data_IF_919846329789
#
_entry.id   IF_919846329789
#
_cell.length_a   1.000
_cell.length_b   1.000
_cell.length_c   1.000
_cell.angle_alpha   90.00
_cell.angle_beta   90.00
_cell.angle_gamma   90.00
#
_symmetry.space_group_name_H-M   'P 1'
#
loop_
_entity.id
_entity.type
_entity.pdbx_description
1 polymer ?
#
# COMPACT_ATOMS: atom_id res chain seq x y z
N UNK A 1 -11.45 11.29 18.57
CA UNK A 1 -10.93 9.73 19.44
C UNK A 1 -11.55 8.60 18.93
N UNK A 2 -13.37 8.26 18.47
CA UNK A 2 -13.79 7.11 17.90
C UNK A 2 -13.85 6.99 16.69
N UNK A 3 -13.78 8.24 15.70
CA UNK A 3 -13.18 8.27 14.53
C UNK A 3 -12.11 7.78 14.16
N UNK A 4 -11.02 9.00 14.77
CA UNK A 4 -9.53 8.36 15.01
C UNK A 4 -9.18 6.93 14.76
N UNK A 5 -9.98 6.42 15.59
CA UNK A 5 -9.47 4.90 16.25
C UNK A 5 -10.09 3.74 15.03
N UNK A 6 -11.07 4.23 14.52
CA UNK A 6 -11.97 3.22 13.24
C UNK A 6 -11.23 3.37 12.07
N UNK A 7 -10.15 4.75 11.85
CA UNK A 7 -9.71 4.86 10.86
C UNK A 7 -8.15 4.42 11.28
N UNK A 8 -7.81 3.72 12.39
CA UNK A 8 -6.57 2.87 12.96
C UNK A 8 -5.46 4.03 13.18
N UNK A 9 -5.61 5.26 12.90
CA UNK A 9 -4.50 6.21 13.63
C UNK A 9 -3.76 5.76 14.84
N UNK A 10 -4.69 5.36 15.71
CA UNK A 10 -3.47 4.72 16.67
C UNK A 10 -2.54 3.22 16.60
N UNK A 11 -3.06 2.95 15.43
CA UNK A 11 -2.24 1.47 15.37
C UNK A 11 -1.21 2.01 14.11
N UNK A 12 -1.73 3.21 13.62
CA UNK A 12 -0.84 3.71 12.55
C UNK A 12 -0.68 2.31 11.27
N UNK A 13 -1.89 2.12 11.37
CA UNK A 13 -2.34 0.59 10.39
C UNK A 13 -4.13 0.41 10.16
N UNK A 14 -4.70 0.77 9.07
CA UNK A 14 -5.87 0.82 8.76
C UNK A 14 -6.61 -0.36 8.99
N UNK A 15 -7.70 -0.07 10.04
CA UNK A 15 -8.64 -0.97 10.83
C UNK A 15 -9.78 -2.05 9.57
N UNK A 16 -10.38 -1.07 8.37
CA UNK A 16 -11.18 -1.40 7.51
C UNK A 16 -10.28 -2.77 6.74
N UNK A 17 -9.10 -2.99 6.32
CA UNK A 17 -8.63 -3.67 5.33
C UNK A 17 -8.07 -4.84 6.03
N UNK A 18 -7.65 -4.59 7.21
CA UNK A 18 -7.53 -5.58 8.88
C UNK A 18 -8.61 -6.57 8.97
N UNK A 19 -9.89 -6.19 9.65
CA UNK A 19 -10.82 -6.85 9.43
C UNK A 19 -11.55 -7.83 8.52
N UNK A 20 -11.36 -7.16 7.38
CA UNK A 20 -12.41 -7.91 5.84
C UNK A 20 -11.87 -9.34 5.62
N UNK A 21 -10.37 -9.51 6.33
CA UNK A 21 -9.82 -11.08 5.97
C UNK A 21 -10.93 -12.17 6.72
N UNK A 22 -11.51 -11.88 8.03
CA UNK A 22 -12.61 -12.38 8.98
C UNK A 22 -13.62 -13.02 7.69
N UNK A 23 -14.50 -11.85 7.60
CA UNK A 23 -15.54 -12.25 6.84
C UNK A 23 -15.52 -13.30 5.91
N UNK A 24 -14.39 -12.80 5.02
CA UNK A 24 -13.93 -13.31 3.33
C UNK A 24 -13.84 -14.55 3.71
N UNK A 25 -13.03 -15.31 4.33
CA UNK A 25 -12.02 -16.41 5.24
C UNK A 25 -13.42 -17.44 5.16
N UNK A 26 -14.55 -16.77 6.54
CA UNK A 26 -15.60 -17.41 6.47
C UNK A 26 -16.77 -18.02 5.61
N UNK A 27 -16.97 -16.88 4.83
CA UNK A 27 -17.87 -16.76 3.74
C UNK A 27 -17.05 -17.86 2.76
N UNK A 28 -15.97 -18.26 2.55
CA UNK A 28 -15.46 -19.22 1.66
C UNK A 28 -15.47 -20.56 2.31
N UNK A 29 -15.10 -20.44 3.76
CA UNK A 29 -14.84 -21.62 4.74
C UNK A 29 -16.81 -22.49 4.43
N UNK A 30 -17.69 -21.51 4.32
CA UNK A 30 -18.93 -21.99 4.46
C UNK A 30 -19.40 -22.71 3.38
N UNK A 31 -18.56 -22.19 2.41
CA UNK A 31 -19.30 -22.66 0.76
C UNK A 31 -17.96 -23.97 0.58
N UNK A 32 -17.42 -24.32 1.21
CA UNK A 32 -16.32 -25.43 1.59
C UNK A 32 -16.54 -26.74 2.16
N UNK A 33 -17.39 -26.26 3.08
CA UNK A 33 -18.47 -27.40 3.95
C UNK A 33 -19.41 -27.25 3.69
N UNK A 34 -20.12 -26.74 2.91
CA UNK A 34 -21.07 -27.44 1.85
C UNK A 34 -21.05 -28.13 0.98
N UNK A 35 -20.08 -28.26 0.33
CA UNK A 35 -19.09 -28.92 -0.95
C UNK A 35 -19.06 -30.23 -0.05
N UNK A 36 -18.39 -30.01 0.74
CA UNK A 36 -18.00 -31.54 1.27
C UNK A 36 -19.17 -32.20 2.26
N UNK A 37 -20.38 -31.76 2.56
CA UNK A 37 -21.56 -32.33 2.46
C UNK A 37 -21.63 -33.42 1.92
N UNK A 38 -21.56 -32.47 0.92
CA UNK A 38 -22.28 -33.45 -0.75
C UNK A 38 -20.89 -34.60 -1.26
N UNK A 39 -19.89 -34.24 -0.86
CA UNK A 39 -19.12 -35.12 -1.05
C UNK A 39 -18.82 -36.12 -0.14
N UNK A 40 -18.85 -35.98 1.00
CA UNK A 40 -18.28 -37.00 2.78
C UNK A 40 -19.72 -36.69 3.25
N UNK A 41 -21.20 -37.47 2.70
CA UNK A 41 -22.21 -37.47 3.75
C UNK A 41 -21.83 -38.02 4.92
N UNK A 42 -20.85 -39.43 5.32
CA UNK A 42 -20.46 -39.70 6.27
C UNK A 42 -20.06 -39.14 7.86
N UNK A 43 -19.35 -37.98 7.32
CA UNK A 43 -18.92 -36.89 8.42
C UNK A 43 -20.12 -36.37 8.61
N UNK A 44 -20.20 -35.87 9.95
CA UNK A 44 -21.55 -35.57 10.60
C UNK A 44 -21.24 -33.80 10.77
N UNK A 45 -22.18 -33.22 10.64
CA UNK A 45 -22.82 -32.13 11.48
C UNK A 45 -22.06 -30.83 10.40
N UNK A 46 -21.27 -31.60 9.23
CA UNK A 46 -20.90 -30.20 8.05
C UNK A 46 -21.80 -29.07 7.77
N UNK A 47 -23.14 -29.19 7.32
CA UNK A 47 -24.18 -28.43 7.30
C UNK A 47 -23.82 -27.21 8.44
N UNK A 48 -24.26 -28.12 9.77
CA UNK A 48 -24.26 -27.09 11.51
C UNK A 48 -23.30 -26.20 11.23
N UNK A 49 -22.07 -26.87 10.87
CA UNK A 49 -20.46 -26.14 10.52
C UNK A 49 -20.37 -24.85 9.81
N UNK A 50 -21.27 -25.42 8.74
CA UNK A 50 -20.86 -24.06 7.41
C UNK A 50 -22.24 -23.00 7.80
N UNK A 51 -23.38 -23.33 8.42
CA UNK A 51 -24.20 -22.36 8.98
C UNK A 51 -23.44 -21.66 10.28
N UNK A 52 -23.11 -21.97 11.63
CA UNK A 52 -21.98 -21.21 12.38
C UNK A 52 -20.90 -20.28 11.67
N UNK A 53 -19.83 -20.99 10.01
CA UNK A 53 -19.42 -20.21 9.75
C UNK A 53 -19.51 -19.07 9.14
N UNK A 54 -20.67 -19.14 8.19
CA UNK A 54 -21.46 -18.15 7.88
C UNK A 54 -22.10 -17.16 9.04
N UNK A 55 -22.86 -17.60 10.58
CA UNK A 55 -22.97 -16.56 10.99
C UNK A 55 -22.37 -16.02 11.85
N UNK A 56 -20.97 -16.25 12.25
CA UNK A 56 -19.98 -15.84 12.44
C UNK A 56 -19.45 -14.89 11.41
N UNK A 57 -18.94 -15.13 9.79
CA UNK A 57 -18.67 -13.98 9.26
C UNK A 57 -19.65 -13.05 8.80
N UNK A 58 -21.15 -13.23 8.82
CA UNK A 58 -21.74 -11.90 9.16
C UNK A 58 -21.63 -11.00 10.08
N UNK A 59 -21.37 -11.67 11.46
CA UNK A 59 -21.36 -10.82 12.47
C UNK A 59 -19.54 -10.03 12.15
N UNK A 60 -18.60 -10.93 11.76
CA UNK A 60 -17.60 -10.02 11.43
C UNK A 60 -17.67 -8.89 10.09
N UNK A 61 -18.55 -9.61 9.03
CA UNK A 61 -18.44 -8.60 8.19
C UNK A 61 -19.17 -7.21 8.58
N UNK A 62 -20.17 -7.09 9.54
CA UNK A 62 -21.07 -5.73 10.37
C UNK A 62 -19.43 -5.11 10.96
N UNK A 63 -18.84 -5.83 11.77
CA UNK A 63 -17.90 -5.23 12.21
C UNK A 63 -16.93 -4.56 11.23
N UNK A 64 -16.57 -5.01 10.33
CA UNK A 64 -15.83 -4.70 9.22
C UNK A 64 -15.89 -3.54 8.29
N UNK A 65 -17.23 -3.73 8.29
CA UNK A 65 -18.24 -2.44 7.61
C UNK A 65 -18.44 -0.79 8.36
N UNK A 66 -18.51 -1.25 9.88
CA UNK A 66 -17.66 0.49 10.99
C UNK A 66 -17.44 1.18 9.91
N UNK A 67 -15.63 0.88 10.17
CA UNK A 67 -14.41 1.60 9.68
C UNK A 67 -14.73 1.74 8.37
N UNK A 68 -15.22 0.33 7.44
CA UNK A 68 -15.46 0.94 5.94
C UNK A 68 -16.01 1.86 5.67
N UNK A 69 -17.40 2.00 6.19
CA UNK A 69 -17.64 3.44 6.23
C UNK A 69 -17.53 4.86 6.41
N UNK A 70 -16.13 4.64 7.49
CA UNK A 70 -16.08 5.98 8.24
C UNK A 70 -14.70 6.17 7.07
N UNK A 71 -14.39 5.34 6.53
CA UNK A 71 -13.59 5.57 5.08
C UNK A 71 -14.08 5.88 3.75
N UNK A 72 -15.11 5.36 3.64
CA UNK A 72 -16.11 6.22 2.80
C UNK A 72 -16.34 7.60 2.52
N UNK A 73 -16.36 7.97 3.76
CA UNK A 73 -17.13 9.03 3.88
C UNK A 73 -16.01 10.38 4.30
N UNK A 74 -14.64 9.85 3.81
CA UNK A 74 -13.49 10.73 4.03
C UNK A 74 -13.36 10.72 2.59
N UNK A 75 -13.67 9.96 1.69
CA UNK A 75 -13.57 10.23 0.04
C UNK A 75 -14.21 11.04 -0.10
N UNK A 76 -13.65 11.95 -0.87
CA UNK A 76 -14.06 13.45 -1.68
C UNK A 76 -14.99 12.91 -2.63
N UNK A 77 -16.64 13.55 -2.71
CA UNK A 77 -17.36 13.26 -3.58
C UNK A 77 -16.84 13.33 -5.20
N UNK A 78 -16.15 14.20 -5.73
CA UNK A 78 -15.41 14.40 -7.02
C UNK A 78 -14.53 13.60 -7.37
N UNK A 79 -13.72 12.67 -6.11
CA UNK A 79 -12.65 11.52 -6.46
C UNK A 79 -13.08 10.45 -7.03
N UNK A 80 -12.41 10.01 -8.31
CA UNK A 80 -12.38 9.14 -9.16
C UNK A 80 -12.95 7.62 -8.70
N UNK A 81 -12.56 7.61 -7.23
CA UNK A 81 -12.15 6.47 -6.31
C UNK A 81 -14.08 6.32 -5.64
N UNK A 82 -14.52 7.00 -5.70
CA UNK A 82 -16.03 7.42 -4.84
C UNK A 82 -16.46 6.12 -5.62
N UNK A 83 -17.22 6.74 -6.96
CA UNK A 83 -18.18 5.52 -7.81
C UNK A 83 -17.29 3.99 -7.29
N UNK A 84 -16.36 3.31 -7.31
CA UNK A 84 -15.94 2.43 -7.05
C UNK A 84 -16.08 1.92 -5.45
N UNK A 85 -16.16 3.05 -4.79
CA UNK A 85 -16.03 2.44 -3.27
C UNK A 85 -17.97 2.88 -2.85
N UNK A 86 -18.34 3.25 -3.75
CA UNK A 86 -19.72 3.08 -3.44
C UNK A 86 -20.06 1.58 -4.24
N UNK A 87 -19.71 1.23 -5.44
CA UNK A 87 -20.19 -0.35 -5.96
C UNK A 87 -19.91 -1.54 -5.28
N UNK A 88 -18.31 -1.19 -4.50
CA UNK A 88 -17.80 -1.48 -3.97
C UNK A 88 -18.83 -2.04 -2.26
N UNK A 89 -19.12 -0.78 -1.70
CA UNK A 89 -20.62 -1.15 -0.19
C UNK A 89 -21.62 -1.98 -0.79
N UNK A 90 -22.31 -1.51 -2.10
CA UNK A 90 -23.31 -1.99 -2.70
C UNK A 90 -23.13 -3.74 -2.50
N UNK A 91 -21.83 -4.52 -3.26
CA UNK A 91 -21.76 -5.38 -3.35
C UNK A 91 -21.67 -6.72 -1.86
N UNK A 92 -20.90 -5.75 -1.03
CA UNK A 92 -21.12 -6.75 0.33
C UNK A 92 -22.09 -6.49 0.89
N UNK A 93 -22.81 -5.34 0.95
CA UNK A 93 -24.00 -4.79 1.71
C UNK A 93 -25.05 -5.89 0.86
N UNK A 94 -25.27 -6.67 -0.39
CA UNK A 94 -25.88 -7.52 -1.10
C UNK A 94 -25.26 -8.93 -0.50
N UNK A 95 -24.05 -9.31 -0.55
CA UNK A 95 -23.32 -10.36 0.17
C UNK A 95 -23.69 -10.80 1.75
N UNK A 96 -23.91 -9.51 2.53
CA UNK A 96 -24.71 -9.83 3.90
C UNK A 96 -25.78 -10.20 3.67
N UNK A 97 -26.79 -9.52 3.14
CA UNK A 97 -28.19 -9.68 2.53
C UNK A 97 -28.58 -11.05 2.29
N UNK A 98 -28.10 -11.80 1.04
CA UNK A 98 -27.92 -13.04 0.62
C UNK A 98 -26.90 -14.22 1.61
N UNK A 99 -26.44 -13.60 2.16
CA UNK A 99 -25.80 -14.56 3.49
C UNK A 99 -26.64 -14.79 4.65
N UNK A 100 -27.30 -13.66 5.08
CA UNK A 100 -28.78 -13.39 6.09
C UNK A 100 -29.95 -14.06 5.95
N UNK A 101 -30.05 -14.33 4.39
CA UNK A 101 -30.93 -14.93 3.73
C UNK A 101 -30.83 -16.54 3.87
N UNK A 102 -29.88 -16.72 3.04
CA UNK A 102 -29.23 -18.30 3.42
C UNK A 102 -29.35 -19.02 4.65
N UNK A 103 -28.33 -17.86 5.88
CA UNK A 103 -29.10 -18.51 7.07
C UNK A 103 -30.55 -18.76 7.46
N UNK A 104 -31.29 -17.61 7.36
CA UNK A 104 -32.45 -18.21 7.79
C UNK A 104 -33.24 -19.42 7.11
N UNK A 105 -32.85 -19.93 5.92
CA UNK A 105 -33.19 -21.05 4.96
C UNK A 105 -32.83 -21.98 5.56
N UNK A 106 -31.26 -21.95 6.28
CA UNK A 106 -30.81 -22.85 6.58
C UNK A 106 -30.81 -23.54 8.05
N UNK A 107 -31.64 -22.52 9.04
CA UNK A 107 -32.09 -22.94 10.46
C UNK A 107 -32.90 -23.20 10.55
N UNK A 108 -33.37 -24.21 9.90
CA UNK A 108 -34.31 -25.60 9.88
C UNK A 108 -33.80 -26.99 9.82
N UNK A 109 -32.67 -26.80 8.71
CA UNK A 109 -31.71 -27.49 7.85
C UNK A 109 -30.78 -28.58 8.63
N UNK A 110 -30.23 -27.93 10.03
CA UNK A 110 -28.84 -28.26 10.49
C UNK A 110 -29.03 -29.56 10.91
N UNK A 111 -29.67 -30.48 11.18
CA UNK A 111 -29.58 -31.86 11.00
C UNK A 111 -28.91 -32.52 9.59
N UNK A 112 -29.31 -31.82 9.11
CA UNK A 112 -28.82 -32.55 7.59
C UNK A 112 -28.03 -32.88 7.18
N UNK A 113 -27.68 -34.28 6.60
CA UNK A 113 -26.13 -34.60 6.37
C UNK A 113 -25.76 -34.14 4.78
N UNK A 114 -26.45 -33.29 4.12
CA UNK A 114 -26.21 -33.12 2.63
C UNK A 114 -27.04 -31.46 2.68
N UNK A 115 -25.95 -30.30 2.24
CA UNK A 115 -26.87 -29.15 2.13
C UNK A 115 -27.70 -29.43 0.65
N UNK A 116 -28.94 -28.65 0.53
CA UNK A 116 -29.77 -28.89 -0.44
C UNK A 116 -29.32 -27.96 -1.44
N UNK A 117 -29.87 -27.85 -2.57
CA UNK A 117 -29.71 -26.91 -3.97
C UNK A 117 -29.94 -25.97 -4.02
N UNK A 118 -30.65 -25.04 -3.30
CA UNK A 118 -31.02 -23.50 -3.03
C UNK A 118 -30.52 -22.86 -1.91
N UNK A 119 -30.00 -23.55 -0.70
CA UNK A 119 -29.01 -22.64 -0.02
C UNK A 119 -27.10 -22.78 -0.44
N UNK A 120 -27.05 -24.05 -1.65
CA UNK A 120 -25.56 -24.12 -2.14
C UNK A 120 -25.87 -22.79 -3.16
N UNK A 121 -26.75 -22.84 -3.99
CA UNK A 121 -26.73 -21.85 -4.67
C UNK A 121 -26.72 -20.26 -4.39
N UNK A 122 -27.47 -20.00 -3.02
CA UNK A 122 -26.77 -18.66 -2.80
C UNK A 122 -25.75 -18.26 -1.94
N UNK A 123 -24.92 -19.77 -1.32
CA UNK A 123 -23.75 -19.64 -1.23
C UNK A 123 -22.81 -19.62 -2.41
N UNK A 124 -22.73 -19.98 -3.25
CA UNK A 124 -22.30 -19.60 -4.77
C UNK A 124 -22.25 -18.32 -5.12
N UNK A 125 -23.57 -17.96 -5.57
CA UNK A 125 -23.92 -16.49 -5.54
C UNK A 125 -23.23 -15.40 -4.68
N UNK A 126 -23.22 -16.06 -3.35
CA UNK A 126 -22.69 -15.29 -2.60
C UNK A 126 -21.24 -15.04 -2.93
N UNK A 127 -20.30 -15.97 -3.07
CA UNK A 127 -18.79 -15.86 -2.75
C UNK A 127 -17.97 -15.29 -4.44
N UNK A 128 -19.26 -15.36 -5.31
CA UNK A 128 -18.74 -14.69 -6.84
C UNK A 128 -18.99 -13.07 -6.63
N UNK A 129 -19.83 -12.66 -6.24
CA UNK A 129 -20.31 -11.23 -5.31
C UNK A 129 -19.09 -10.73 -4.77
N UNK A 130 -18.78 -11.90 -3.77
CA UNK A 130 -17.85 -11.10 -2.46
C UNK A 130 -16.12 -11.34 -3.49
N UNK A 131 -15.99 -11.99 -4.28
CA UNK A 131 -14.52 -12.13 -5.24
C UNK A 131 -14.91 -10.72 -6.21
N UNK A 132 -15.99 -10.36 -7.26
CA UNK A 132 -16.30 -9.32 -7.20
C UNK A 132 -15.72 -8.17 -6.72
N UNK A 133 -16.42 -7.83 -5.64
CA UNK A 133 -16.49 -6.85 -4.74
C UNK A 133 -14.73 -6.72 -3.96
N UNK A 134 -13.97 -8.16 -3.84
CA UNK A 134 -12.83 -8.22 -3.71
C UNK A 134 -11.86 -7.57 -4.42
N UNK A 135 -12.00 -7.88 -5.47
CA UNK A 135 -11.56 -7.22 -6.71
C UNK A 135 -11.06 -5.11 -6.58
N UNK A 136 -12.87 -4.86 -6.61
CA UNK A 136 -13.21 -3.49 -6.40
C UNK A 136 -12.36 -2.97 -5.03
N UNK A 137 -12.02 -3.66 -3.78
CA UNK A 137 -11.53 -3.46 -2.48
C UNK A 137 -9.67 -3.53 -3.27
N UNK A 138 -9.35 -4.44 -3.88
CA UNK A 138 -8.30 -3.86 -4.29
C UNK A 138 -7.61 -3.17 -5.34
N UNK A 139 -8.44 -2.77 -5.81
CA UNK A 139 -8.63 -1.38 -6.67
C UNK A 139 -8.57 -0.17 -6.08
N UNK A 140 -9.44 0.12 -5.02
CA UNK A 140 -9.47 1.19 -3.93
C UNK A 140 -7.97 0.81 -2.91
N UNK A 141 -7.58 0.37 -2.25
CA UNK A 141 -6.52 0.32 -2.33
C UNK A 141 -4.78 0.64 -2.64
N UNK A 142 -4.92 -0.58 -3.90
CA UNK A 142 -3.59 -0.76 -4.71
C UNK A 142 -3.48 0.68 -5.62
N UNK A 143 -4.64 0.68 -6.84
CA UNK A 143 -5.03 1.84 -7.38
C UNK A 143 -4.80 3.03 -6.86
N UNK A 144 -5.80 2.98 -5.75
CA UNK A 144 -6.39 4.52 -5.48
C UNK A 144 -5.86 4.81 -4.16
N UNK A 145 -5.22 4.05 -3.51
CA UNK A 145 -4.18 4.54 -2.43
C UNK A 145 -5.45 4.89 -1.00
N UNK A 146 -6.81 4.69 -1.00
CA UNK A 146 -7.62 4.75 -0.15
C UNK A 146 -7.65 4.13 1.17
N UNK A 147 -7.22 4.93 1.93
CA UNK A 147 -6.88 4.14 3.50
C UNK A 147 -5.32 4.05 3.43
N UNK A 148 -4.70 3.69 2.82
CA UNK A 148 -3.35 3.38 2.69
C UNK A 148 -2.49 4.76 2.89
N UNK A 149 -2.77 5.36 2.04
CA UNK A 149 -1.97 6.30 1.35
C UNK A 149 -1.30 7.68 2.11
N UNK A 150 -2.16 7.87 3.71
CA UNK A 150 -1.94 9.28 4.30
C UNK A 150 -0.95 9.27 5.76
N UNK A 151 -0.37 7.90 5.91
CA UNK A 151 0.80 8.12 6.18
C UNK A 151 2.36 8.53 6.00
N UNK A 152 2.41 9.40 5.48
CA UNK A 152 3.60 9.47 5.41
C UNK A 152 4.89 8.80 6.63
N UNK A 153 4.84 7.18 6.44
CA UNK A 153 6.23 7.08 7.58
C UNK A 153 7.25 7.91 6.79
N UNK A 154 7.93 8.57 8.04
CA UNK A 154 9.35 8.58 8.06
C UNK A 154 9.78 7.16 7.93
N UNK A 155 10.09 7.03 7.02
CA UNK A 155 11.05 5.36 7.61
C UNK A 155 11.86 5.90 7.67
N UNK A 156 12.59 5.44 9.26
CA UNK A 156 14.08 5.65 9.43
C UNK A 156 14.93 5.32 8.30
N UNK A 157 16.14 7.11 8.32
CA UNK A 157 16.72 6.38 7.19
C UNK A 157 18.38 5.01 8.23
N UNK A 158 18.59 4.25 7.82
CA UNK A 158 19.70 3.97 7.70
C UNK A 158 20.61 4.01 8.55
N UNK A 159 21.78 3.65 9.87
CA UNK A 159 22.49 4.86 10.46
C UNK A 159 23.47 5.33 10.23
N UNK A 160 23.71 4.49 8.77
CA UNK A 160 24.77 5.10 7.89
C UNK A 160 24.61 5.96 7.05
N UNK A 161 23.35 6.40 7.19
CA UNK A 161 22.95 7.99 6.53
C UNK A 161 23.60 9.38 6.64
N UNK A 162 24.11 10.11 5.77
CA UNK A 162 24.45 11.56 6.29
C UNK A 162 23.83 12.14 6.52
N UNK A 163 24.05 13.07 7.52
CA UNK A 163 22.51 14.19 7.71
C UNK A 163 23.39 15.41 7.69
N UNK A 164 22.44 16.05 6.78
CA UNK A 164 23.06 17.93 7.11
C UNK A 164 21.73 18.53 6.32
N UNK A 165 21.87 19.79 7.22
CA UNK A 165 20.79 20.89 7.10
C UNK A 165 21.23 22.00 5.80
N UNK A 166 20.78 21.99 5.05
CA UNK A 166 20.90 23.32 3.88
C UNK A 166 21.06 24.92 4.64
N UNK A 167 20.03 25.10 5.79
CA UNK A 167 20.26 25.99 6.77
C UNK A 167 22.18 26.56 7.05
N UNK A 168 22.99 25.78 7.15
CA UNK A 168 24.32 25.55 7.52
C UNK A 168 25.07 26.10 6.35
N UNK A 169 24.34 25.87 5.02
CA UNK A 169 25.20 26.27 3.62
C UNK A 169 24.55 27.20 3.03
N UNK A 170 23.47 28.15 3.62
CA UNK A 170 23.12 29.46 2.70
C UNK A 170 23.99 30.43 3.47
N UNK A 171 24.89 30.88 2.65
CA UNK A 171 25.93 32.06 2.34
C UNK A 171 25.08 33.16 1.99
N UNK A 172 23.52 33.43 1.71
CA UNK A 172 22.96 34.61 1.32
C UNK A 172 21.49 34.10 2.16
N UNK A 173 20.54 35.11 2.19
CA UNK A 173 19.10 34.78 2.22
C UNK A 173 18.69 34.99 1.00
N UNK A 174 19.31 35.56 -0.23
CA UNK A 174 18.83 35.62 -1.58
C UNK A 174 19.27 34.29 -2.53
N UNK A 175 19.68 33.50 -1.80
CA UNK A 175 20.19 32.72 -2.99
C UNK A 175 19.00 31.53 -3.50
N UNK A 176 18.47 31.34 -4.67
CA UNK A 176 17.58 30.60 -4.93
C UNK A 176 17.96 29.01 -4.91
N UNK A 177 19.14 28.48 -4.63
CA UNK A 177 19.98 27.66 -4.58
C UNK A 177 21.10 27.01 -3.78
N UNK A 178 21.01 26.37 -3.13
CA UNK A 178 22.29 25.71 -1.77
C UNK A 178 22.92 24.90 -2.39
N UNK A 179 24.34 24.93 -2.30
CA UNK A 179 25.29 24.12 -2.58
C UNK A 179 25.55 23.42 -1.31
N UNK A 180 24.99 21.41 -1.24
CA UNK A 180 25.63 20.94 0.19
C UNK A 180 27.05 20.11 -0.31
N UNK A 181 27.89 20.87 -0.16
CA UNK A 181 29.20 19.53 0.66
C UNK A 181 28.84 18.37 0.67
N UNK A 182 29.55 17.03 0.42
CA UNK A 182 29.23 15.87 0.53
C UNK A 182 30.19 14.95 0.28
N UNK A 183 31.92 15.23 0.95
CA UNK A 183 33.22 14.90 0.95
C UNK A 183 33.34 13.54 0.89
N UNK A 184 32.32 12.32 1.32
CA UNK A 184 32.33 11.16 1.50
C UNK A 184 32.08 10.63 0.20
N UNK A 185 31.38 11.18 -0.82
CA UNK A 185 30.84 10.43 -2.38
C UNK A 185 32.46 10.21 -2.98
N UNK A 186 33.04 11.40 -2.79
CA UNK A 186 34.34 11.01 -3.19
C UNK A 186 35.24 9.30 -3.00
N UNK A 187 35.15 9.19 -2.18
CA UNK A 187 35.48 7.42 -1.78
C UNK A 187 34.52 6.43 -2.33
N UNK A 188 33.62 6.94 -3.20
CA UNK A 188 32.94 5.90 -3.68
C UNK A 188 33.46 5.27 -4.97
N UNK A 189 33.65 3.86 -5.03
CA UNK A 189 33.96 3.26 -6.36
C UNK A 189 32.85 2.71 -7.19
N UNK A 190 33.51 2.58 -8.13
CA UNK A 190 32.44 2.61 -9.62
C UNK A 190 31.25 1.81 -8.82
N UNK A 191 30.02 2.14 -9.64
CA UNK A 191 28.77 1.49 -9.34
C UNK A 191 28.23 1.17 -7.59
N UNK A 192 28.87 1.94 -6.39
CA UNK A 192 28.71 2.12 -5.43
C UNK A 192 28.00 3.52 -5.13
N UNK A 193 27.07 2.84 -3.87
CA UNK A 193 26.04 4.40 -3.57
C UNK A 193 26.54 5.02 -2.27
N UNK A 194 25.75 6.15 -2.02
CA UNK A 194 25.90 6.81 -0.46
C UNK A 194 24.56 7.57 -0.26
N UNK A 195 24.36 7.18 1.06
CA UNK A 195 22.80 7.91 1.47
C UNK A 195 23.22 9.15 2.27
N UNK A 196 22.78 10.01 1.39
CA UNK A 196 22.09 11.52 2.41
C UNK A 196 21.15 11.49 2.87
N UNK A 197 20.27 12.46 3.68
CA UNK A 197 19.40 13.29 4.33
C UNK A 197 19.55 14.58 4.40
N UNK A 198 19.03 15.33 3.37
CA UNK A 198 19.27 16.95 2.99
C UNK A 198 17.86 17.22 3.78
N UNK A 199 17.58 17.93 5.45
CA UNK A 199 16.15 18.60 5.65
C UNK A 199 14.87 17.59 5.51
N UNK A 200 15.20 16.50 5.93
CA UNK A 200 14.34 15.46 5.93
C UNK A 200 13.96 14.76 4.21
N UNK A 201 14.84 15.15 2.97
CA UNK A 201 14.85 14.31 1.75
C UNK A 201 16.14 13.75 2.07
N UNK A 202 15.69 12.37 1.60
CA UNK A 202 16.49 11.30 1.55
C UNK A 202 16.99 11.04 -0.30
N UNK A 203 18.57 11.07 0.14
CA UNK A 203 18.70 11.43 -1.20
C UNK A 203 20.01 9.69 -1.58
N UNK A 204 20.17 9.66 -2.73
CA UNK A 204 21.14 8.78 -2.75
C UNK A 204 21.92 9.00 -3.93
N UNK A 205 23.65 9.02 -3.76
CA UNK A 205 24.34 9.42 -4.62
C UNK A 205 25.09 8.42 -5.10
N UNK A 206 25.47 8.10 -6.01
CA UNK A 206 25.86 6.91 -6.81
C UNK A 206 27.33 7.26 -7.83
N UNK A 207 28.30 6.43 -8.29
CA UNK A 207 29.20 7.20 -9.47
C UNK A 207 29.25 6.04 -10.26
N UNK A 208 29.01 6.63 -11.30
CA UNK A 208 28.73 6.03 -12.19
C UNK A 208 29.85 6.34 -13.54
N UNK A 209 30.70 5.74 -14.55
CA UNK A 209 31.51 6.20 -15.47
C UNK A 209 31.96 7.36 -14.82
N UNK A 210 32.88 7.46 -13.78
CA UNK A 210 33.29 8.12 -13.25
C UNK A 210 33.06 9.77 -13.02
N UNK A 211 31.76 9.81 -12.91
CA UNK A 211 30.98 10.76 -12.98
C UNK A 211 29.36 10.47 -11.49
N UNK A 212 29.00 11.35 -10.93
CA UNK A 212 28.12 11.56 -9.75
C UNK A 212 26.87 11.79 -9.92
N UNK A 213 26.16 11.00 -9.35
CA UNK A 213 24.27 11.57 -9.77
C UNK A 213 23.58 11.11 -8.94
N UNK A 214 22.89 11.93 -8.25
CA UNK A 214 22.21 12.28 -7.10
C UNK A 214 20.70 12.03 -7.64
N UNK A 215 19.97 11.61 -6.85
CA UNK A 215 18.40 10.50 -7.32
C UNK A 215 18.16 10.20 -5.55
N UNK A 216 17.07 10.57 -5.82
CA UNK A 216 15.79 10.12 -4.63
C UNK A 216 16.45 9.07 -4.48
N UNK A 217 15.82 9.04 -2.17
CA UNK A 217 16.22 7.19 -2.16
C UNK A 217 15.43 6.13 -2.68
N UNK A 218 13.80 6.67 -2.58
CA UNK A 218 12.98 5.82 -2.44
C UNK A 218 12.36 5.69 -3.57
N UNK A 219 12.37 4.40 -3.99
CA UNK A 219 12.00 3.89 -5.03
C UNK A 219 10.15 4.38 -5.19
N UNK A 220 9.95 5.18 -6.71
CA UNK A 220 8.44 5.44 -6.31
C UNK A 220 7.54 4.11 -6.82
N UNK A 221 7.92 2.45 -6.89
CA UNK A 221 6.59 2.09 -6.71
C UNK A 221 6.35 1.82 -5.51
N UNK A 222 7.45 1.37 -4.44
CA UNK A 222 6.70 0.87 -2.99
C UNK A 222 7.66 1.53 -1.77
N UNK A 223 8.39 2.43 -2.33
CA UNK A 223 9.91 3.08 -1.28
C UNK A 223 11.07 2.13 -1.06
N UNK A 224 11.19 1.17 -2.28
CA UNK A 224 12.82 0.63 -1.71
C UNK A 224 13.63 1.38 -1.85
N UNK A 225 14.40 0.86 -1.22
CA UNK A 225 15.62 1.74 -1.07
C UNK A 225 16.78 1.27 -2.33
N UNK A 226 17.01 2.58 -2.94
CA UNK A 226 17.45 2.29 -4.26
C UNK A 226 18.87 2.58 -4.33
N UNK A 227 19.20 3.60 -3.02
CA UNK A 227 20.93 2.94 -2.32
C UNK A 227 21.75 1.44 -2.30
N UNK A 228 20.87 0.62 -1.99
CA UNK A 228 20.98 -0.89 -1.96
C UNK A 228 20.64 -2.23 -3.23
N UNK A 229 20.08 -1.09 -4.27
CA UNK A 229 20.17 -1.30 -5.67
C UNK A 229 21.59 -2.18 -6.55
N UNK A 230 21.32 -2.50 -7.69
CA UNK A 230 22.37 -2.86 -8.59
C UNK A 230 22.14 -1.69 -9.77
N UNK A 231 23.47 -1.96 -10.54
CA UNK A 231 23.88 -1.20 -11.34
C UNK A 231 23.98 -2.28 -13.01
N UNK A 232 22.54 -1.51 -13.80
CA UNK A 232 23.25 -1.98 -15.22
C UNK A 232 23.28 -0.91 -16.27
N UNK A 233 24.45 -0.47 -16.90
CA UNK A 233 25.17 0.68 -17.36
C UNK A 233 24.57 2.05 -16.03
N UNK A 234 23.75 2.92 -16.57
CA UNK A 234 23.18 3.90 -16.21
C UNK A 234 21.63 3.88 -15.30
N UNK A 235 21.39 2.42 -15.40
CA UNK A 235 19.57 1.88 -14.66
C UNK A 235 20.16 1.68 -13.51
N UNK A 236 19.64 2.43 -12.28
CA UNK A 236 19.86 1.73 -11.08
C UNK A 236 18.52 0.89 -10.85
N UNK A 237 18.73 -0.22 -10.49
CA UNK A 237 17.83 -1.21 -9.99
C UNK A 237 17.28 -1.85 -8.49
N UNK A 238 15.73 -1.34 -8.14
CA UNK A 238 15.21 -0.94 -6.84
C UNK A 238 15.59 -2.81 -6.44
N UNK A 239 15.91 -3.28 -5.43
CA UNK A 239 16.06 -4.53 -4.71
C UNK A 239 14.93 -4.87 -4.77
N UNK A 240 13.74 -4.43 -4.46
CA UNK A 240 12.70 -5.07 -3.73
C UNK A 240 11.42 -5.85 -4.94
N UNK A 241 11.76 -5.11 -5.80
CA UNK A 241 10.47 -5.36 -7.18
C UNK A 241 10.98 -5.06 -8.71
N UNK A 242 12.53 -4.50 -9.11
CA UNK A 242 13.38 -4.41 -9.45
C UNK A 242 12.28 -3.30 -10.48
N UNK A 243 12.36 -2.70 -10.48
CA UNK A 243 12.00 -1.45 -10.97
C UNK A 243 13.05 -0.95 -11.02
N UNK A 244 13.33 -0.27 -12.44
CA UNK A 244 14.27 0.27 -13.48
C UNK A 244 14.70 1.81 -13.71
N UNK A 245 15.50 2.78 -13.10
CA UNK A 245 15.50 4.23 -13.43
C UNK A 245 16.75 4.88 -13.84
N UNK A 246 16.75 5.57 -15.05
CA UNK A 246 17.80 5.72 -15.82
C UNK A 246 18.43 6.91 -14.32
N UNK A 247 19.31 7.32 -13.89
CA UNK A 247 20.13 7.63 -12.92
C UNK A 247 20.22 9.17 -13.42
N UNK A 248 20.34 9.20 -14.43
CA UNK A 248 21.16 11.05 -15.26
C UNK A 248 19.61 11.48 -15.37
N UNK A 249 18.03 10.98 -15.89
CA UNK A 249 17.09 11.64 -16.01
C UNK A 249 16.26 11.16 -14.94
N UNK A 250 16.41 10.25 -14.18
CA UNK A 250 15.06 9.92 -13.38
C UNK A 250 13.93 9.17 -13.87
N UNK A 251 14.02 8.49 -15.23
CA UNK A 251 13.06 8.06 -15.92
C UNK A 251 12.95 6.17 -15.43
N UNK A 252 11.81 6.19 -15.27
CA UNK A 252 10.99 4.57 -15.05
C UNK A 252 11.59 3.89 -16.67
N UNK A 253 12.66 3.10 -16.63
CA UNK A 253 12.83 2.27 -18.00
C UNK A 253 12.77 0.84 -17.84
N UNK A 254 12.20 0.60 -16.38
CA UNK A 254 11.78 -1.03 -16.08
C UNK A 254 10.37 -0.86 -14.91
N UNK A 255 9.30 -1.34 -15.00
CA UNK A 255 8.54 -1.66 -14.23
C UNK A 255 8.58 -2.36 -13.25
N UNK A 256 7.68 -2.26 -12.30
CA UNK A 256 6.35 -1.96 -11.94
C UNK A 256 6.02 -0.30 -11.30
N UNK A 257 7.15 0.18 -11.54
CA UNK A 257 6.95 1.93 -11.24
C UNK A 257 6.60 2.13 -12.35
N UNK A 258 5.68 3.86 -12.02
CA UNK A 258 5.11 4.37 -13.23
C UNK A 258 5.24 5.63 -13.01
N UNK A 259 5.84 6.48 -11.97
CA UNK A 259 6.58 7.61 -11.81
C UNK A 259 7.86 7.88 -11.79
N UNK A 260 8.53 8.64 -12.48
CA UNK A 260 10.12 9.28 -12.76
C UNK A 260 10.57 9.29 -10.92
N UNK A 261 11.47 9.31 -10.88
CA UNK A 261 12.67 9.73 -9.49
C UNK A 261 13.05 11.22 -10.02
N UNK A 262 12.82 12.35 -8.73
CA UNK A 262 13.56 13.14 -8.76
C UNK A 262 15.04 13.06 -8.75
N UNK A 263 15.10 13.75 -9.21
CA UNK A 263 16.99 13.26 -9.32
C UNK A 263 17.39 14.79 -9.07
N UNK A 264 18.81 14.61 -8.12
CA UNK A 264 19.13 16.40 -7.81
C UNK A 264 20.93 16.00 -8.91
N UNK A 265 21.34 17.62 -8.99
CA UNK A 265 22.14 18.13 -9.95
C UNK A 265 23.99 17.61 -8.92
N UNK A 266 24.75 16.80 -9.28
CA UNK A 266 25.82 17.03 -8.59
C UNK A 266 26.87 18.06 -9.19
N UNK A 267 27.81 18.59 -8.34
CA UNK A 267 28.66 19.60 -9.18
C UNK A 267 30.05 19.57 -8.20
N UNK A 268 30.47 19.77 -8.74
CA UNK A 268 32.37 19.70 -8.21
C UNK A 268 32.51 21.10 -7.71
N UNK A 269 32.76 21.81 -6.49
CA UNK A 269 33.18 23.16 -6.16
C UNK A 269 33.98 23.14 -4.85
N UNK A 270 35.33 23.73 -5.15
CA UNK A 270 36.63 24.25 -3.92
C UNK A 270 36.86 22.44 -3.65
N UNK A 271 37.16 21.65 -4.76
CA UNK A 271 37.31 20.39 -4.72
C UNK A 271 36.69 18.95 -3.98
N UNK A 272 35.02 19.35 -3.70
CA UNK A 272 34.06 18.58 -2.99
C UNK A 272 33.05 18.48 -4.21
N UNK A 273 32.75 17.27 -4.02
CA UNK A 273 31.57 16.85 -4.69
C UNK A 273 29.90 17.56 -3.90
N UNK A 274 29.07 18.16 -4.69
CA UNK A 274 28.28 18.89 -4.19
C UNK A 274 26.67 18.54 -4.86
N UNK A 275 25.77 18.61 -3.39
CA UNK A 275 24.48 18.47 -4.04
C UNK A 275 23.55 19.78 -4.79
N UNK A 276 23.68 19.77 -5.51
CA UNK A 276 22.40 21.64 -5.50
C UNK A 276 21.05 21.36 -5.19
N UNK A 277 20.70 22.12 -4.23
CA UNK A 277 19.42 22.01 -3.88
C UNK A 277 18.61 23.08 -4.02
N UNK A 278 16.93 23.15 -4.26
CA UNK A 278 16.60 24.43 -4.26
C UNK A 278 16.27 24.64 -2.78
N UNK A 279 16.38 25.65 -2.63
CA UNK A 279 15.45 26.24 -0.69
C UNK A 279 14.10 25.73 -0.70
N UNK A 280 13.80 25.09 0.63
CA UNK A 280 12.51 25.16 0.51
C UNK A 280 11.76 26.04 0.87
N UNK A 281 10.91 26.07 0.20
CA UNK A 281 9.65 26.70 -0.24
C UNK A 281 9.26 26.57 1.39
N UNK A 282 9.52 27.90 2.29
CA UNK A 282 8.67 27.88 3.75
C UNK A 282 7.10 28.08 3.00
N UNK A 283 6.62 27.19 3.39
CA UNK A 283 4.97 27.20 2.95
C UNK A 283 4.78 28.33 3.95
N UNK A 284 4.37 29.48 3.11
CA UNK A 284 3.51 30.81 4.08
C UNK A 284 2.19 29.43 4.73
N UNK A 285 2.02 29.52 5.93
CA UNK A 285 1.18 28.98 6.66
C UNK A 285 -0.18 30.49 6.30
N UNK A 286 -1.02 30.70 5.51
CA UNK A 286 -1.99 31.14 5.06
C UNK A 286 -3.45 30.29 5.46
#
# INVERSE_FOLDING_TARGET
MLKDFLEGKPLRHPVHPMLVHFPIGLFILSLLLDLASLAFPSVPNLVRDSFYAMLVGIITALFAAVPGFVDYTDIRSDHPAKRTATAHMILNLLVVALYGINLGVRSSMLADSKIPLLPLVLSLVGVALLSASGYLGGRLVYDEGISVGRHKRRTPTPEDTLHFSAAHFAQNEQSDVVFIPVPEAERLQEKETLRAEIDGQVIAIAKIDNHFYGFQEFCTHRSGPLSEGSFEGFNVQCPWHNSCFDVRTGKVTNGPAKVDLKTFKMEMRDGKICVRIPPKNRKTNA
#
